data_IF_500406867718
#
_entry.id   IF_500406867718
#
_cell.length_a   1.000
_cell.length_b   1.000
_cell.length_c   1.000
_cell.angle_alpha   90.00
_cell.angle_beta   90.00
_cell.angle_gamma   90.00
#
_symmetry.space_group_name_H-M   'P 1'
#
loop_
_entity.id
_entity.type
_entity.pdbx_description
1 polymer ?
#
# COMPACT_ATOMS: atom_id res chain seq x y z
N UNK A 1 -4.77 -16.35 16.41
CA UNK A 1 -4.49 -15.76 14.87
C UNK A 1 -6.19 -15.74 14.44
N UNK A 2 -7.51 -16.88 15.27
CA UNK A 2 -9.21 -16.12 15.16
C UNK A 2 -8.97 -15.01 14.78
N UNK A 3 -8.39 -14.13 16.29
CA UNK A 3 -9.33 -13.31 16.81
C UNK A 3 -8.52 -12.14 15.99
N UNK A 4 -7.51 -12.06 15.64
CA UNK A 4 -6.82 -10.86 14.47
C UNK A 4 -7.41 -10.81 13.14
N UNK A 5 -7.41 -12.70 12.75
CA UNK A 5 -8.17 -12.80 11.45
C UNK A 5 -9.67 -11.86 11.53
N UNK A 6 -10.51 -12.00 12.84
CA UNK A 6 -11.52 -11.36 12.49
C UNK A 6 -11.99 -10.23 12.94
N UNK A 7 -11.19 -9.61 13.70
CA UNK A 7 -11.27 -8.11 13.65
C UNK A 7 -10.51 -7.22 12.08
N UNK A 8 -9.30 -8.27 11.32
CA UNK A 8 -8.76 -7.78 10.45
C UNK A 8 -9.64 -7.90 8.90
N UNK A 9 -10.91 -9.11 8.81
CA UNK A 9 -12.17 -9.32 8.10
C UNK A 9 -12.92 -8.39 8.42
N UNK A 10 -13.47 -7.45 9.42
CA UNK A 10 -14.49 -6.72 9.95
C UNK A 10 -14.24 -5.02 9.65
N UNK A 11 -12.53 -4.97 9.76
CA UNK A 11 -12.00 -3.90 9.08
C UNK A 11 -11.84 -4.15 7.99
N UNK A 12 -11.86 -4.62 7.16
CA UNK A 12 -11.47 -4.50 5.68
C UNK A 12 -12.98 -4.38 5.03
N UNK A 13 -14.00 -5.16 5.63
CA UNK A 13 -15.09 -5.06 5.13
C UNK A 13 -16.19 -3.50 5.38
N UNK A 14 -15.87 -2.83 6.38
CA UNK A 14 -16.09 -1.43 7.33
C UNK A 14 -15.20 -0.26 6.05
N UNK A 15 -14.23 -0.58 6.18
CA UNK A 15 -13.77 0.30 4.97
C UNK A 15 -13.99 0.17 3.66
N UNK A 16 -14.21 -1.25 3.23
CA UNK A 16 -14.84 -1.08 1.81
C UNK A 16 -16.47 -0.90 1.50
N UNK A 17 -17.14 -0.89 2.51
CA UNK A 17 -18.87 -0.54 2.86
C UNK A 17 -18.66 0.75 2.79
N UNK A 18 -17.68 1.57 3.81
CA UNK A 18 -17.87 3.15 3.83
C UNK A 18 -17.28 3.66 2.95
N UNK A 19 -16.43 3.05 1.95
CA UNK A 19 -16.38 3.27 0.34
C UNK A 19 -16.94 3.42 -0.20
N UNK A 20 -18.17 2.21 -0.16
CA UNK A 20 -18.90 2.24 -1.30
C UNK A 20 -20.32 3.29 -0.89
N UNK A 21 -20.87 3.48 0.15
CA UNK A 21 -21.46 4.30 1.03
C UNK A 21 -21.55 5.29 1.12
N UNK A 22 -19.88 5.82 1.47
CA UNK A 22 -19.83 7.50 0.95
C UNK A 22 -21.02 8.10 0.32
N UNK A 23 -22.02 8.54 1.18
CA UNK A 23 -22.43 9.52 0.19
C UNK A 23 -21.53 10.82 0.08
N UNK A 24 -21.63 11.31 -1.02
CA UNK A 24 -20.78 12.86 -1.47
C UNK A 24 -21.64 14.37 -0.62
N UNK A 25 -21.73 13.59 0.83
CA UNK A 25 -21.62 15.24 1.39
C UNK A 25 -20.47 15.54 0.81
N UNK A 26 -20.47 17.09 0.70
CA UNK A 26 -19.37 17.40 0.25
C UNK A 26 -18.41 17.85 1.72
N UNK A 27 -17.71 16.61 2.70
CA UNK A 27 -17.32 16.41 3.31
C UNK A 27 -16.04 16.32 1.87
N UNK A 28 -15.13 16.75 1.52
CA UNK A 28 -14.21 16.85 0.38
C UNK A 28 -12.92 15.11 1.02
N UNK A 29 -13.32 14.33 0.75
CA UNK A 29 -12.37 13.38 0.25
C UNK A 29 -11.28 13.88 -0.44
N UNK A 30 -11.75 15.02 -1.17
CA UNK A 30 -10.73 16.00 -1.71
C UNK A 30 -9.75 17.40 -0.36
N UNK A 31 -10.36 17.01 0.76
CA UNK A 31 -9.93 18.03 1.88
C UNK A 31 -9.37 16.90 2.67
N UNK A 32 -9.32 15.68 2.94
CA UNK A 32 -8.07 15.50 4.01
C UNK A 32 -7.11 15.69 2.57
N UNK A 33 -7.56 15.19 1.82
CA UNK A 33 -6.59 15.04 0.50
C UNK A 33 -6.18 16.31 0.03
N UNK A 34 -7.10 17.17 0.31
CA UNK A 34 -6.27 18.69 -0.14
C UNK A 34 -5.93 19.86 1.34
N UNK A 35 -6.12 19.35 2.85
CA UNK A 35 -5.30 19.24 3.51
C UNK A 35 -4.49 18.66 3.55
N UNK A 36 -4.35 17.62 2.54
CA UNK A 36 -2.94 16.60 2.88
C UNK A 36 -2.34 17.74 2.01
N UNK A 37 -2.26 18.39 0.64
CA UNK A 37 -2.22 19.22 0.05
C UNK A 37 -1.82 20.29 0.36
N UNK A 38 -2.13 20.90 1.78
CA UNK A 38 -1.54 21.77 2.46
C UNK A 38 -0.05 21.41 2.52
N UNK A 39 0.76 21.94 1.16
CA UNK A 39 2.19 21.31 1.00
C UNK A 39 2.64 20.74 2.75
N UNK A 40 2.48 19.17 2.40
CA UNK A 40 2.82 18.54 3.73
C UNK A 40 4.70 18.76 3.59
N UNK A 41 5.74 19.09 4.33
CA UNK A 41 6.83 19.09 3.73
C UNK A 41 7.63 17.71 3.64
N UNK A 42 8.46 17.49 2.33
CA UNK A 42 9.02 16.74 1.51
C UNK A 42 9.41 15.65 2.54
N UNK A 43 9.83 16.24 3.48
CA UNK A 43 10.79 15.71 4.84
C UNK A 43 9.62 14.75 5.52
N UNK A 44 8.32 15.35 5.68
CA UNK A 44 7.49 14.14 6.45
C UNK A 44 7.11 13.49 5.92
N UNK A 45 6.33 13.74 4.45
CA UNK A 45 6.10 12.44 3.33
C UNK A 45 7.08 11.51 3.61
N UNK A 46 8.39 11.48 3.42
CA UNK A 46 9.50 10.68 3.81
C UNK A 46 9.58 10.25 4.98
N UNK A 47 9.67 10.99 6.06
CA UNK A 47 9.43 10.26 7.22
C UNK A 47 8.23 9.12 7.36
N UNK A 48 7.46 9.69 7.06
CA UNK A 48 5.92 8.74 7.03
C UNK A 48 6.24 7.50 6.16
N UNK A 49 6.44 7.44 5.31
CA UNK A 49 6.81 6.29 4.17
C UNK A 49 8.13 5.58 4.33
N UNK A 50 9.03 5.93 5.23
CA UNK A 50 10.13 5.57 5.50
C UNK A 50 9.89 4.71 7.11
N UNK A 51 9.01 5.13 8.18
CA UNK A 51 8.60 4.66 8.97
C UNK A 51 7.54 3.39 9.22
N UNK A 52 6.56 4.17 8.09
CA UNK A 52 5.68 2.85 7.39
C UNK A 52 6.21 1.76 6.93
N UNK A 53 7.15 1.60 6.03
CA UNK A 53 8.12 0.74 5.60
C UNK A 53 8.77 -0.34 6.72
N UNK A 54 10.06 0.53 7.46
CA UNK A 54 10.90 0.32 8.42
C UNK A 54 9.67 -0.67 9.30
N UNK A 55 8.81 -0.24 10.08
CA UNK A 55 7.76 -1.10 10.67
C UNK A 55 7.01 -2.23 10.42
N UNK A 56 7.00 -2.03 8.51
CA UNK A 56 6.55 -3.29 8.03
C UNK A 56 6.89 -4.68 8.20
N UNK A 57 6.59 -5.95 9.52
CA UNK A 57 7.14 -6.59 9.79
C UNK A 57 7.32 -7.66 8.33
N UNK A 58 6.54 -7.69 7.22
CA UNK A 58 6.72 -8.26 6.44
C UNK A 58 7.59 -7.96 5.40
N UNK A 59 8.11 -7.05 5.03
CA UNK A 59 9.55 -6.57 4.87
C UNK A 59 10.91 -7.32 4.98
N UNK A 60 10.52 -7.21 6.26
CA UNK A 60 11.59 -7.87 7.28
C UNK A 60 11.92 -8.61 7.36
N UNK A 61 10.80 -10.17 7.47
CA UNK A 61 10.26 -11.10 7.08
C UNK A 61 10.62 -12.00 5.65
N UNK A 62 10.24 -10.79 4.67
CA UNK A 62 11.27 -11.31 3.42
C UNK A 62 12.41 -11.07 3.69
N UNK A 63 13.14 -10.32 3.72
CA UNK A 63 14.14 -10.29 3.69
C UNK A 63 15.13 -11.57 4.14
N UNK A 64 14.77 -11.72 5.47
CA UNK A 64 15.47 -12.52 6.28
C UNK A 64 15.15 -14.12 5.62
N UNK A 65 13.85 -14.36 5.25
CA UNK A 65 13.69 -15.55 5.02
C UNK A 65 14.20 -16.05 3.54
N UNK A 66 14.10 -14.80 2.41
CA UNK A 66 14.20 -15.24 0.85
C UNK A 66 15.77 -14.42 0.59
N UNK A 67 16.05 -13.47 1.09
CA UNK A 67 17.51 -12.61 0.53
C UNK A 67 19.50 -14.03 1.15
N UNK A 68 18.74 -14.55 2.35
CA UNK A 68 19.97 -15.58 2.45
C UNK A 68 20.22 -16.83 1.51
N UNK A 69 18.81 -17.15 0.81
CA UNK A 69 18.49 -18.10 0.15
C UNK A 69 19.62 -17.96 -1.79
N UNK A 70 19.96 -16.55 -1.50
CA UNK A 70 20.79 -16.09 -2.62
C UNK A 70 21.85 -15.96 -2.65
N UNK A 71 22.45 -16.26 -1.67
CA UNK A 71 23.65 -15.65 -1.36
C UNK A 71 24.59 -17.01 -0.74
N UNK A 72 25.53 -17.44 -1.25
CA UNK A 72 26.14 -18.95 -0.91
C UNK A 72 27.08 -18.62 -0.04
N UNK A 73 26.71 -19.75 0.87
CA UNK A 73 26.84 -19.88 2.53
C UNK A 73 28.25 -19.98 3.11
N UNK A 74 29.71 -20.22 1.36
CA UNK A 74 30.72 -20.42 1.84
C UNK A 74 31.70 -19.23 1.17
N UNK A 75 30.83 -17.92 0.39
CA UNK A 75 31.13 -16.72 0.03
C UNK A 75 32.03 -16.38 0.69
N UNK A 76 33.39 -15.67 0.71
CA UNK A 76 34.18 -14.79 0.94
C UNK A 76 33.89 -13.38 1.33
N UNK A 77 32.60 -12.92 0.16
CA UNK A 77 32.07 -11.97 0.14
C UNK A 77 30.50 -11.42 0.27
N UNK A 78 29.83 -11.92 1.80
CA UNK A 78 28.66 -12.05 1.67
C UNK A 78 27.71 -10.58 1.70
N UNK A 79 28.71 -10.05 2.19
CA UNK A 79 28.24 -8.79 2.19
C UNK A 79 28.34 -7.72 1.17
N UNK A 80 29.21 -7.94 0.38
CA UNK A 80 28.96 -7.52 -1.37
C UNK A 80 27.95 -8.10 -1.74
N UNK A 81 27.34 -9.54 -1.31
CA UNK A 81 26.34 -10.19 -2.37
C UNK A 81 25.27 -9.48 -1.81
N UNK A 82 24.99 -9.35 -0.69
CA UNK A 82 23.32 -8.60 0.27
C UNK A 82 23.31 -7.35 -0.22
N UNK A 83 24.85 -6.32 -0.59
CA UNK A 83 24.45 -5.00 -0.96
C UNK A 83 23.96 -4.80 -2.11
N UNK A 84 24.28 -5.96 -2.93
CA UNK A 84 24.71 -6.18 -4.90
C UNK A 84 22.36 -6.35 -4.89
N UNK A 85 22.31 -7.10 -4.04
CA UNK A 85 20.75 -7.51 -4.23
C UNK A 85 19.79 -6.70 -3.74
N UNK A 86 20.02 -6.39 -2.55
CA UNK A 86 19.53 -4.83 -1.82
C UNK A 86 19.53 -3.76 -2.99
N UNK A 87 20.77 -3.37 -3.69
CA UNK A 87 20.55 -2.40 -4.44
C UNK A 87 19.71 -2.71 -5.56
N UNK A 88 19.79 -3.51 -6.47
CA UNK A 88 18.80 -4.36 -7.50
C UNK A 88 17.18 -4.22 -6.39
N UNK A 89 17.09 -4.72 -5.38
CA UNK A 89 15.90 -4.57 -4.82
C UNK A 89 15.44 -3.18 -4.89
N UNK A 90 16.25 -1.97 -4.28
CA UNK A 90 15.90 -0.51 -3.87
C UNK A 90 15.66 0.08 -5.37
N UNK A 91 16.36 -0.48 -6.68
CA UNK A 91 16.48 -0.04 -8.06
C UNK A 91 14.92 -0.49 -8.41
N UNK A 92 14.80 -1.48 -8.37
CA UNK A 92 13.52 -2.06 -9.06
C UNK A 92 12.42 -1.70 -8.55
N UNK A 93 11.95 -1.59 -6.80
CA UNK A 93 11.40 -0.69 -6.29
C UNK A 93 11.10 0.32 -6.54
N UNK A 94 12.01 0.99 -6.49
CA UNK A 94 11.84 2.47 -7.23
C UNK A 94 11.28 3.03 -8.31
N UNK A 95 11.74 2.00 -9.37
CA UNK A 95 11.24 1.96 -10.37
C UNK A 95 9.64 1.98 -10.84
N UNK A 96 8.96 0.53 -10.13
CA UNK A 96 7.95 0.12 -10.09
C UNK A 96 6.70 1.40 -9.29
N UNK A 97 7.48 1.96 -8.33
CA UNK A 97 6.77 3.07 -7.16
C UNK A 97 6.43 4.26 -8.55
N UNK A 98 7.76 4.58 -8.88
CA UNK A 98 7.58 6.08 -9.84
C UNK A 98 6.80 5.69 -10.55
N UNK A 99 6.65 4.40 -11.47
CA UNK A 99 5.32 3.88 -12.51
C UNK A 99 4.31 4.27 -11.63
N UNK A 100 4.12 3.35 -10.49
CA UNK A 100 2.51 3.71 -9.94
C UNK A 100 2.13 4.98 -9.18
N UNK A 101 3.20 5.68 -9.21
CA UNK A 101 2.65 6.83 -8.87
C UNK A 101 2.00 7.86 -10.08
N UNK A 102 3.20 7.95 -11.13
CA UNK A 102 2.42 8.54 -12.60
C UNK A 102 1.39 7.86 -12.89
N UNK A 103 1.13 6.39 -13.05
CA UNK A 103 -0.38 6.51 -13.57
C UNK A 103 -1.21 6.81 -11.93
N UNK A 104 -1.10 6.93 -11.26
CA UNK A 104 -2.05 7.88 -9.94
C UNK A 104 -2.30 9.11 -10.19
N UNK A 105 -0.86 9.89 -10.94
CA UNK A 105 -1.02 11.24 -11.00
C UNK A 105 -1.65 11.82 -12.36
N UNK A 106 -1.13 10.48 -13.10
CA UNK A 106 -2.38 11.06 -14.93
C UNK A 106 -3.74 10.65 -14.36
N UNK A 107 -4.19 9.52 -13.85
CA UNK A 107 -5.27 9.10 -13.54
C UNK A 107 -6.11 10.63 -12.68
N UNK A 108 -5.38 10.65 -11.82
CA UNK A 108 -6.18 11.96 -10.97
C UNK A 108 -6.15 13.09 -11.55
N UNK A 109 -5.10 13.74 -12.60
CA UNK A 109 -5.46 14.72 -13.20
C UNK A 109 -6.18 14.96 -14.44
N UNK A 110 -6.68 13.32 -15.13
CA UNK A 110 -7.38 13.35 -15.99
C UNK A 110 -9.15 13.36 -15.59
N UNK A 111 -9.04 12.93 -14.33
CA UNK A 111 -10.51 12.66 -13.66
C UNK A 111 -11.00 13.61 -12.68
N UNK A 112 -9.90 14.51 -12.61
CA UNK A 112 -10.40 15.23 -11.23
C UNK A 112 -11.75 15.91 -11.37
N UNK A 113 -12.16 16.20 -12.83
CA UNK A 113 -12.88 16.99 -12.90
C UNK A 113 -14.60 16.05 -13.13
N UNK A 114 -14.53 14.85 -12.79
CA UNK A 114 -15.70 13.90 -13.26
C UNK A 114 -16.01 13.32 -12.12
N UNK A 115 -17.14 13.58 -11.50
CA UNK A 115 -17.68 12.61 -9.99
C UNK A 115 -17.96 11.45 -9.90
N UNK A 116 -18.19 11.27 -10.95
CA UNK A 116 -18.76 9.87 -11.79
C UNK A 116 -17.51 8.51 -11.86
N UNK A 117 -16.79 9.43 -12.21
CA UNK A 117 -15.62 8.35 -12.38
C UNK A 117 -14.99 7.94 -10.99
N UNK A 118 -14.41 8.84 -10.07
CA UNK A 118 -14.17 9.05 -8.65
C UNK A 118 -15.44 8.06 -8.47
N UNK A 119 -16.36 8.21 -7.98
CA UNK A 119 -17.86 6.81 -7.67
C UNK A 119 -17.34 5.75 -7.88
N UNK A 120 -17.15 4.96 -9.60
CA UNK A 120 -17.08 3.77 -9.76
C UNK A 120 -15.28 3.37 -9.18
N UNK A 121 -14.33 4.26 -9.18
CA UNK A 121 -13.37 3.90 -8.81
C UNK A 121 -13.48 3.34 -6.65
N UNK A 122 -14.09 4.41 -6.23
CA UNK A 122 -13.97 3.90 -4.95
C UNK A 122 -15.34 3.03 -4.71
N UNK A 123 -16.15 2.54 -5.49
CA UNK A 123 -16.84 1.38 -5.85
C UNK A 123 -16.43 -0.10 -6.14
N UNK A 124 -15.32 0.27 -6.85
CA UNK A 124 -14.70 -1.16 -7.49
C UNK A 124 -13.40 -1.39 -6.28
N UNK A 125 -12.60 -0.51 -5.65
CA UNK A 125 -12.01 -0.45 -4.97
C UNK A 125 -12.75 -1.26 -3.59
N UNK A 126 -13.78 -0.76 -2.71
CA UNK A 126 -14.48 -0.75 -1.94
C UNK A 126 -15.22 -2.49 -2.16
N UNK A 127 -15.66 -2.47 -3.51
CA UNK A 127 -15.83 -4.30 -3.10
C UNK A 127 -14.63 -4.59 -3.60
N UNK A 128 -14.08 -4.82 -3.33
CA UNK A 128 -12.53 -5.59 -3.37
C UNK A 128 -12.43 -5.99 -1.83
N UNK A 129 -12.03 -5.02 -1.20
CA UNK A 129 -11.74 -4.85 0.09
C UNK A 129 -13.03 -5.42 0.97
N UNK A 130 -14.34 -5.32 0.57
CA UNK A 130 -15.41 -6.19 0.86
C UNK A 130 -14.88 -8.05 0.36
N UNK A 131 -15.03 -7.94 -0.57
CA UNK A 131 -14.39 -9.41 -1.53
C UNK A 131 -13.44 -9.70 -0.39
N UNK A 132 -12.47 -9.25 0.10
CA UNK A 132 -11.18 -9.42 0.51
C UNK A 132 -11.49 -9.86 2.30
N UNK A 133 -12.33 -9.04 2.68
CA UNK A 133 -12.85 -9.48 4.35
C UNK A 133 -13.66 -10.26 4.27
N UNK A 134 -14.72 -10.86 3.55
CA UNK A 134 -15.46 -12.00 3.41
C UNK A 134 -14.06 -13.28 3.33
N UNK A 135 -13.57 -13.02 2.19
CA UNK A 135 -12.67 -14.61 1.59
C UNK A 135 -11.80 -14.68 3.40
N UNK A 136 -11.09 -13.56 4.08
CA UNK A 136 -10.46 -13.52 5.16
C UNK A 136 -11.50 -14.23 6.05
N UNK A 137 -12.69 -13.75 5.93
CA UNK A 137 -13.21 -14.66 7.06
C UNK A 137 -13.41 -16.04 6.96
N UNK A 138 -13.63 -16.30 5.74
CA UNK A 138 -14.25 -17.80 5.26
C UNK A 138 -12.79 -18.78 5.26
N UNK A 139 -11.58 -17.98 5.16
CA UNK A 139 -10.23 -18.64 4.83
C UNK A 139 -10.01 -19.63 6.41
N UNK A 140 -10.30 -21.34 6.29
CA UNK A 140 -10.20 -22.03 7.33
C UNK A 140 -8.89 -22.16 7.86
N UNK A 141 -7.88 -21.43 8.62
CA UNK A 141 -6.63 -21.38 8.99
C UNK A 141 -7.19 -20.70 10.39
#
# INVERSE_FOLDING_TARGET
FTVIKLVGAAYLIYLGVRMILAKQAAAPAGAEAARATAAKPLRQLFMQGFWTNVLNPKVVLFFVSFFPQFVSADSPHKALAFLALGSVFVVMSTVWTCIVAWVAGSVTQRFSGKPGVRKWLDRTVGSAFVGLGLRLAATQR
#
